data_IF_825670825902
#
_entry.id   IF_825670825902
#
_cell.length_a   1.000
_cell.length_b   1.000
_cell.length_c   1.000
_cell.angle_alpha   90.00
_cell.angle_beta   90.00
_cell.angle_gamma   90.00
#
_symmetry.space_group_name_H-M   'P 1'
#
loop_
_entity.id
_entity.type
_entity.pdbx_description
1 polymer ?
#
# COMPACT_ATOMS: atom_id res chain seq x y z
N UNK A 1 -12.57 2.62 -14.36
CA UNK A 1 -11.76 2.20 -13.05
C UNK A 1 -10.67 1.28 -13.35
N UNK A 2 -9.88 1.79 -12.68
CA UNK A 2 -8.68 0.84 -12.77
C UNK A 2 -8.71 -0.48 -11.91
N UNK A 3 -9.41 -1.34 -12.99
CA UNK A 3 -9.13 -2.72 -12.55
C UNK A 3 -7.73 -3.27 -13.16
N UNK A 4 -7.48 -4.85 -12.52
CA UNK A 4 -5.90 -5.34 -13.00
C UNK A 4 -6.73 -5.47 -14.05
N UNK A 5 -8.26 -6.31 -14.99
CA UNK A 5 -8.96 -6.09 -16.32
C UNK A 5 -8.82 -5.33 -17.18
N UNK A 6 -8.96 -4.10 -16.61
CA UNK A 6 -8.79 -3.02 -17.51
C UNK A 6 -7.46 -2.43 -17.92
N UNK A 7 -6.45 -2.80 -16.54
CA UNK A 7 -4.93 -2.70 -17.15
C UNK A 7 -4.45 -3.82 -18.36
N UNK A 8 -4.69 -4.89 -17.92
CA UNK A 8 -4.10 -6.29 -18.96
C UNK A 8 -5.11 -6.05 -20.14
N UNK A 9 -6.07 -5.04 -20.45
CA UNK A 9 -6.80 -4.92 -21.61
C UNK A 9 -5.90 -4.00 -22.55
N UNK A 10 -5.09 -3.17 -21.85
CA UNK A 10 -4.38 -2.18 -22.83
C UNK A 10 -2.80 -2.53 -22.70
N UNK A 11 -2.27 -3.29 -21.52
CA UNK A 11 -0.89 -3.72 -21.30
C UNK A 11 -1.37 -5.46 -21.48
N UNK A 12 -1.98 -5.85 -22.11
CA UNK A 12 -1.46 -7.58 -21.79
C UNK A 12 -0.42 -8.34 -20.86
N UNK A 13 0.64 -7.51 -21.07
CA UNK A 13 2.16 -8.36 -20.71
C UNK A 13 2.66 -7.26 -19.86
N UNK A 14 1.56 -6.63 -18.70
CA UNK A 14 2.33 -5.74 -18.00
C UNK A 14 2.52 -6.92 -17.02
N UNK A 15 3.50 -7.22 -16.38
CA UNK A 15 4.00 -8.81 -15.43
C UNK A 15 3.18 -8.31 -14.47
N UNK A 16 3.51 -7.56 -13.44
CA UNK A 16 2.41 -6.57 -12.20
C UNK A 16 0.70 -7.13 -11.74
N UNK A 17 0.32 -6.37 -13.25
CA UNK A 17 -0.85 -6.56 -13.92
C UNK A 17 -1.49 -7.93 -13.56
N UNK A 18 -0.94 -8.61 -14.50
CA UNK A 18 -0.88 -10.47 -14.10
C UNK A 18 -0.89 -11.04 -13.43
N UNK A 19 0.42 -10.79 -12.28
CA UNK A 19 0.56 -11.15 -11.07
C UNK A 19 -0.73 -11.19 -10.10
N UNK A 20 -0.72 -9.75 -9.88
CA UNK A 20 -2.04 -9.23 -9.63
C UNK A 20 -3.51 -9.83 -9.36
N UNK A 21 -3.68 -9.27 -10.82
CA UNK A 21 -4.66 -10.12 -11.21
C UNK A 21 -5.18 -11.75 -10.66
N UNK A 22 -3.91 -12.25 -11.02
CA UNK A 22 -4.03 -14.02 -10.84
C UNK A 22 -4.13 -13.75 -9.38
N UNK A 23 -3.27 -13.32 -8.67
CA UNK A 23 -3.81 -13.24 -7.40
C UNK A 23 -5.05 -12.88 -6.22
N UNK A 24 -5.65 -12.32 -7.15
CA UNK A 24 -7.30 -11.61 -6.88
C UNK A 24 -7.93 -12.87 -7.11
N UNK A 25 -8.31 -13.12 -8.66
CA UNK A 25 -8.95 -14.79 -9.01
C UNK A 25 -8.61 -15.63 -8.05
N UNK A 26 -7.63 -15.94 -7.41
CA UNK A 26 -7.24 -17.10 -6.49
C UNK A 26 -7.78 -17.29 -5.13
N UNK A 27 -7.61 -15.68 -4.37
CA UNK A 27 -8.06 -15.55 -3.56
C UNK A 27 -9.62 -15.35 -3.36
N UNK A 28 -10.58 -15.24 -4.40
CA UNK A 28 -12.07 -15.20 -5.00
C UNK A 28 -12.53 -17.00 -4.86
N UNK A 29 -11.38 -17.73 -5.24
CA UNK A 29 -11.67 -19.14 -5.40
C UNK A 29 -11.64 -19.50 -6.97
N UNK A 30 -11.83 -18.41 -7.83
CA UNK A 30 -11.18 -18.71 -9.25
C UNK A 30 -10.23 -19.26 -9.37
N UNK A 31 -9.34 -19.93 -8.94
CA UNK A 31 -8.45 -21.04 -9.31
C UNK A 31 -7.99 -21.49 -10.61
N UNK A 32 -9.19 -21.52 -10.96
CA UNK A 32 -8.74 -22.44 -12.87
C UNK A 32 -8.16 -20.81 -13.65
N UNK A 33 -9.36 -19.53 -13.21
CA UNK A 33 -9.26 -18.19 -14.14
C UNK A 33 -8.03 -17.36 -13.46
N UNK A 34 -7.43 -18.22 -12.35
CA UNK A 34 -5.96 -17.38 -12.09
C UNK A 34 -5.09 -17.86 -12.53
N UNK A 35 -4.84 -19.53 -12.83
CA UNK A 35 -3.23 -19.51 -13.09
C UNK A 35 -2.85 -18.97 -14.37
N UNK A 36 -3.89 -19.62 -15.44
CA UNK A 36 -3.01 -18.61 -16.69
C UNK A 36 -2.08 -17.14 -16.29
N UNK A 37 -2.98 -15.88 -15.45
CA UNK A 37 -1.85 -14.83 -15.15
C UNK A 37 -0.98 -14.86 -14.45
N UNK A 38 -1.07 -16.08 -13.56
CA UNK A 38 0.23 -16.43 -12.57
C UNK A 38 1.52 -17.14 -13.63
N UNK A 39 0.71 -17.18 -14.26
CA UNK A 39 2.07 -18.14 -15.30
C UNK A 39 2.56 -17.01 -16.28
N UNK A 40 1.54 -16.53 -17.15
CA UNK A 40 2.30 -15.34 -17.58
C UNK A 40 3.28 -14.22 -17.04
N UNK A 41 3.01 -14.07 -15.62
CA UNK A 41 3.68 -13.08 -14.86
C UNK A 41 4.89 -13.76 -14.67
N UNK A 42 4.92 -15.30 -14.25
CA UNK A 42 6.51 -15.51 -14.15
C UNK A 42 7.24 -16.14 -15.13
N UNK A 43 6.50 -15.99 -16.45
CA UNK A 43 7.19 -15.65 -18.02
C UNK A 43 7.57 -14.54 -18.21
N UNK A 44 6.92 -13.76 -18.09
CA UNK A 44 7.24 -12.46 -18.37
C UNK A 44 8.45 -11.42 -17.74
N UNK A 45 8.28 -12.04 -16.01
CA UNK A 45 9.16 -11.57 -15.04
C UNK A 45 9.82 -12.70 -13.95
N UNK A 46 11.07 -13.56 -14.49
CA UNK A 46 11.76 -14.59 -13.87
C UNK A 46 11.90 -13.92 -12.38
N UNK A 47 11.51 -13.08 -11.87
CA UNK A 47 11.65 -12.44 -10.44
C UNK A 47 10.66 -12.94 -9.70
N UNK A 48 9.29 -13.15 -10.73
CA UNK A 48 8.38 -13.33 -9.92
C UNK A 48 7.87 -14.65 -9.54
N UNK A 49 8.52 -15.37 -10.14
CA UNK A 49 8.65 -17.27 -10.71
C UNK A 49 8.59 -17.84 -9.01
N UNK A 50 9.02 -17.12 -8.25
CA UNK A 50 9.55 -17.46 -6.61
C UNK A 50 7.81 -17.51 -6.26
N UNK A 51 7.56 -16.07 -6.27
CA UNK A 51 6.24 -15.53 -5.54
C UNK A 51 4.79 -16.44 -6.61
N UNK A 52 4.61 -16.78 -7.56
CA UNK A 52 3.49 -17.48 -8.01
C UNK A 52 3.77 -19.16 -7.98
N UNK A 53 4.56 -19.74 -7.48
CA UNK A 53 5.11 -21.03 -7.21
C UNK A 53 4.49 -21.16 -5.83
N UNK A 54 4.56 -19.91 -4.67
CA UNK A 54 3.66 -20.06 -3.52
C UNK A 54 1.91 -19.98 -3.57
N UNK A 55 1.97 -19.37 -5.00
CA UNK A 55 0.02 -18.76 -5.10
C UNK A 55 -0.35 -20.34 -5.73
N UNK A 56 0.08 -20.74 -6.94
CA UNK A 56 -0.32 -21.85 -7.29
C UNK A 56 -0.28 -23.13 -6.74
N UNK A 57 0.64 -23.50 -5.54
CA UNK A 57 0.46 -24.17 -4.76
C UNK A 57 -0.83 -24.43 -3.45
N UNK A 58 -0.71 -22.87 -3.45
CA UNK A 58 -1.93 -22.86 -2.36
C UNK A 58 -3.33 -22.75 -3.39
N UNK A 59 -3.44 -22.70 -4.36
CA UNK A 59 -4.59 -23.11 -5.71
C UNK A 59 -4.45 -24.74 -5.44
N UNK A 60 -3.60 -25.29 -5.70
CA UNK A 60 -3.64 -27.14 -5.71
C UNK A 60 -3.90 -27.47 -4.03
N UNK A 61 -3.52 -26.62 -3.28
CA UNK A 61 -4.10 -27.17 -1.62
C UNK A 61 -5.23 -27.02 -1.73
N UNK A 62 -6.57 -26.66 -2.51
CA UNK A 62 -7.58 -26.50 -2.46
C UNK A 62 -8.65 -25.48 -1.22
N UNK A 63 -7.67 -24.58 -0.75
CA UNK A 63 -8.50 -24.30 0.40
C UNK A 63 -8.40 -22.41 -0.31
N UNK A 64 -9.71 -22.27 -0.04
CA UNK A 64 -9.87 -20.71 -0.15
C UNK A 64 -9.58 -20.08 1.18
N UNK A 65 -9.14 -19.11 1.73
CA UNK A 65 -8.70 -18.58 2.76
C UNK A 65 -10.11 -17.75 2.47
N UNK A 66 -11.14 -17.62 2.73
CA UNK A 66 -11.90 -16.26 3.17
C UNK A 66 -11.61 -15.32 3.84
N UNK A 67 -10.85 -14.01 3.47
CA UNK A 67 -10.69 -12.86 4.07
C UNK A 67 -12.10 -12.71 4.22
N UNK A 68 -13.34 -13.03 4.39
CA UNK A 68 -14.53 -12.53 5.32
C UNK A 68 -15.09 -13.61 5.49
N UNK A 69 -15.15 -14.14 7.24
CA UNK A 69 -15.96 -14.71 7.81
C UNK A 69 -16.80 -13.87 8.49
N UNK A 70 -17.90 -14.28 7.55
CA UNK A 70 -19.47 -13.50 7.76
C UNK A 70 -19.60 -15.07 9.25
N UNK A 71 -19.67 -15.06 10.51
CA UNK A 71 -20.03 -15.84 11.48
C UNK A 71 -19.85 -15.37 12.50
N UNK A 72 -20.74 -14.48 13.32
CA UNK A 72 -20.99 -14.43 15.20
C UNK A 72 -19.91 -14.92 16.07
N UNK A 73 -20.23 -13.77 16.88
CA UNK A 73 -20.42 -14.10 18.28
C UNK A 73 -19.30 -14.99 19.21
N UNK A 74 -18.76 -15.04 20.52
CA UNK A 74 -18.52 -14.94 21.62
C UNK A 74 -17.86 -17.01 21.53
N UNK A 75 -16.53 -16.41 21.04
CA UNK A 75 -15.16 -17.14 22.12
C UNK A 75 -14.05 -16.48 22.02
N UNK A 76 -13.22 -16.94 23.06
CA UNK A 76 -11.98 -16.06 23.22
C UNK A 76 -11.35 -17.13 22.75
N UNK A 77 -10.29 -16.81 21.95
CA UNK A 77 -9.27 -18.05 21.61
C UNK A 77 -8.30 -17.94 22.66
N UNK A 78 -8.36 -19.72 23.60
CA UNK A 78 -7.19 -19.88 24.35
C UNK A 78 -5.46 -20.00 23.52
N UNK A 79 -4.86 -19.46 24.19
CA UNK A 79 -4.03 -19.64 23.66
C UNK A 79 -2.75 -20.92 24.09
N UNK A 80 -2.57 -21.69 23.03
CA UNK A 80 -1.76 -23.30 23.43
C UNK A 80 -0.41 -22.70 22.75
N UNK A 81 0.54 -22.51 23.33
CA UNK A 81 1.93 -22.92 22.60
C UNK A 81 2.22 -23.98 22.46
N UNK A 82 2.91 -23.99 20.95
CA UNK A 82 3.87 -25.27 20.39
C UNK A 82 4.31 -24.97 18.99
N UNK A 83 5.43 -24.98 18.51
CA UNK A 83 6.67 -25.13 18.74
C UNK A 83 7.60 -24.46 17.90
N UNK A 84 8.34 -23.77 18.61
CA UNK A 84 9.74 -23.02 18.05
C UNK A 84 10.32 -23.66 16.41
N UNK A 85 10.62 -23.45 15.19
CA UNK A 85 11.50 -23.39 14.60
C UNK A 85 12.53 -22.34 14.57
N UNK A 86 13.54 -22.99 14.69
CA UNK A 86 14.64 -21.81 14.50
C UNK A 86 15.31 -21.93 13.10
N UNK A 87 15.14 -20.55 12.60
CA UNK A 87 15.99 -20.17 11.33
C UNK A 87 16.67 -19.90 11.36
N UNK A 88 18.10 -20.80 10.68
CA UNK A 88 19.03 -21.35 10.01
C UNK A 88 19.62 -20.01 9.61
N UNK A 89 20.43 -19.34 10.08
CA UNK A 89 21.38 -18.31 9.56
C UNK A 89 21.48 -18.07 8.06
N UNK A 90 21.49 -17.15 7.30
CA UNK A 90 22.42 -17.08 6.11
C UNK A 90 22.54 -15.11 5.75
N UNK A 91 23.10 -15.02 7.08
CA UNK A 91 23.82 -13.70 6.68
C UNK A 91 24.63 -13.40 5.27
N UNK A 92 24.71 -12.83 4.21
CA UNK A 92 25.21 -12.63 3.31
C UNK A 92 25.60 -10.94 4.11
N UNK A 93 26.68 -10.45 3.79
CA UNK A 93 27.45 -9.25 4.75
C UNK A 93 27.11 -8.22 3.32
N UNK A 94 25.75 -7.30 4.13
CA UNK A 94 25.89 -6.12 3.25
C UNK A 94 27.06 -5.08 4.21
N UNK A 95 27.76 -4.46 3.33
CA UNK A 95 29.14 -3.29 4.01
C UNK A 95 28.23 -2.32 4.51
N UNK A 96 28.04 -1.79 4.87
CA UNK A 96 27.90 -0.17 5.63
C UNK A 96 27.86 0.70 4.92
N UNK A 97 26.82 0.96 3.69
CA UNK A 97 26.87 2.73 3.17
C UNK A 97 26.77 4.00 4.18
N UNK A 98 27.33 4.94 4.00
CA UNK A 98 27.61 6.12 4.81
C UNK A 98 26.27 6.33 5.46
N UNK A 99 26.54 7.45 6.62
CA UNK A 99 25.34 7.45 7.48
C UNK A 99 24.48 8.51 6.79
N UNK A 100 23.10 8.34 6.46
CA UNK A 100 22.00 8.99 5.59
C UNK A 100 21.84 10.44 6.34
N UNK A 101 21.85 11.29 4.75
CA UNK A 101 21.75 12.97 5.24
C UNK A 101 20.76 13.03 5.88
N UNK A 102 20.96 14.34 6.66
CA UNK A 102 19.75 14.61 7.69
C UNK A 102 18.49 14.48 6.72
N UNK A 103 17.12 14.03 6.81
CA UNK A 103 16.09 14.49 6.18
C UNK A 103 15.45 16.28 6.04
N UNK A 104 15.90 16.69 5.05
CA UNK A 104 15.44 18.04 5.02
C UNK A 104 14.12 17.89 4.88
N UNK A 105 13.34 17.70 5.75
CA UNK A 105 11.61 17.91 5.65
C UNK A 105 11.33 19.04 4.76
N UNK A 106 10.58 18.82 3.69
CA UNK A 106 10.30 19.77 2.89
C UNK A 106 9.08 20.39 3.55
N UNK A 107 9.76 22.06 3.23
CA UNK A 107 8.50 23.11 3.75
C UNK A 107 7.22 23.01 3.46
N UNK A 108 6.09 23.54 4.35
CA UNK A 108 5.13 23.35 4.06
C UNK A 108 4.23 24.15 3.37
N UNK A 109 3.37 23.85 2.45
CA UNK A 109 2.65 24.71 1.75
C UNK A 109 3.36 24.60 0.37
N UNK A 110 3.06 25.95 -0.72
CA UNK A 110 3.77 25.90 -2.22
C UNK A 110 2.36 25.67 -3.45
N UNK A 111 2.89 25.44 -4.50
CA UNK A 111 2.13 25.13 -5.46
C UNK A 111 1.71 23.74 -4.99
N UNK A 112 0.63 23.12 -5.25
CA UNK A 112 0.20 21.46 -4.86
C UNK A 112 0.20 21.36 -6.08
N UNK A 113 1.38 20.04 -6.00
CA UNK A 113 0.94 18.93 -6.93
C UNK A 113 -0.02 18.31 -7.03
N UNK A 114 -0.90 18.40 -8.60
CA UNK A 114 -1.81 17.65 -8.74
C UNK A 114 -1.96 15.97 -9.26
N UNK A 115 -2.37 15.24 -9.30
CA UNK A 115 -1.70 13.39 -9.82
C UNK A 115 -2.24 12.71 -8.22
N UNK A 116 -1.74 11.51 -9.09
CA UNK A 116 -1.58 10.62 -7.78
C UNK A 116 -0.46 10.47 -6.51
N UNK A 117 -1.08 10.33 -5.23
CA UNK A 117 -0.39 10.26 -4.35
C UNK A 117 -0.20 8.96 -4.05
N UNK A 118 0.84 8.35 -3.62
CA UNK A 118 0.90 7.43 -2.79
C UNK A 118 0.81 7.42 -1.87
N UNK A 119 0.06 5.74 -0.94
CA UNK A 119 0.00 6.57 0.86
C UNK A 119 0.31 5.55 1.17
N UNK A 120 1.75 5.46 2.09
CA UNK A 120 2.12 4.33 3.24
C UNK A 120 2.20 4.85 4.58
N UNK A 121 1.91 3.76 5.60
CA UNK A 121 1.43 3.52 6.82
C UNK A 121 2.55 3.13 7.04
N UNK A 122 3.55 3.84 8.28
CA UNK A 122 4.58 3.26 9.34
C UNK A 122 4.37 2.50 10.02
N UNK A 123 4.40 1.55 9.84
CA UNK A 123 3.62 0.39 10.87
C UNK A 123 5.39 0.60 12.11
N UNK A 124 5.29 0.77 13.21
CA UNK A 124 5.85 -0.04 14.33
C UNK A 124 6.19 -1.20 14.43
N UNK A 125 7.66 -1.61 14.15
CA UNK A 125 8.12 -3.31 14.32
C UNK A 125 8.30 -3.71 15.29
N UNK A 126 8.71 -2.74 16.74
CA UNK A 126 9.39 -2.47 17.79
C UNK A 126 10.92 -2.28 17.81
N UNK A 127 11.49 -2.06 18.85
CA UNK A 127 12.91 -1.69 18.98
C UNK A 127 14.15 -3.28 18.69
N UNK A 128 14.52 -2.67 17.47
CA UNK A 128 15.74 -3.62 16.86
C UNK A 128 17.03 -3.30 18.16
N UNK A 129 17.92 -4.13 18.07
CA UNK A 129 19.24 -3.88 19.05
C UNK A 129 20.01 -2.56 18.17
N UNK A 130 19.54 -2.30 17.18
CA UNK A 130 20.04 -1.14 16.68
C UNK A 130 19.23 0.01 16.28
N UNK A 131 17.92 0.22 16.69
CA UNK A 131 17.21 1.30 17.00
C UNK A 131 15.62 0.60 16.34
N UNK A 132 14.65 2.03 16.25
CA UNK A 132 13.52 1.66 15.92
C UNK A 132 12.83 1.00 14.83
N UNK A 133 12.16 -0.23 14.54
CA UNK A 133 12.27 -0.74 13.50
C UNK A 133 10.70 0.08 12.90
N UNK A 134 10.51 0.50 11.68
CA UNK A 134 9.32 0.43 10.83
C UNK A 134 9.20 -0.14 9.40
N UNK A 135 8.39 -0.78 9.29
CA UNK A 135 7.53 -1.37 7.91
C UNK A 135 6.56 -0.62 7.24
N UNK A 136 6.68 -0.06 6.05
CA UNK A 136 5.78 0.73 5.17
C UNK A 136 5.03 -0.13 4.62
N UNK A 137 3.75 0.00 5.47
CA UNK A 137 2.34 -0.44 4.67
C UNK A 137 1.83 0.25 3.85
N UNK A 138 1.50 -0.08 2.32
CA UNK A 138 0.99 0.59 1.47
C UNK A 138 -1.04 0.49 1.82
N UNK A 139 -1.45 1.93 1.60
CA UNK A 139 -2.95 2.29 1.96
C UNK A 139 -3.41 2.20 0.90
N UNK A 140 -2.77 2.66 -0.75
CA UNK A 140 -3.51 2.96 -1.79
C UNK A 140 -3.23 4.32 -2.26
N UNK A 141 -3.75 4.72 -3.11
CA UNK A 141 -3.17 6.30 -3.36
C UNK A 141 -4.67 7.15 -3.91
N UNK A 142 -4.78 8.64 -3.77
CA UNK A 142 -5.45 9.20 -3.74
C UNK A 142 -4.93 10.44 -4.77
N UNK A 143 -6.28 10.96 -5.80
CA UNK A 143 -5.61 11.35 -6.88
C UNK A 143 -6.14 12.92 -6.73
N UNK A 144 -5.70 14.07 -6.50
CA UNK A 144 -5.93 15.50 -6.56
C UNK A 144 -5.89 15.99 -8.26
N UNK A 145 -7.04 16.55 -7.91
CA UNK A 145 -7.43 17.37 -9.33
C UNK A 145 -7.71 18.80 -9.22
N UNK A 146 -7.16 19.59 -10.36
CA UNK A 146 -7.38 21.25 -10.48
C UNK A 146 -8.81 21.52 -9.62
N UNK A 147 -10.07 20.96 -10.23
CA UNK A 147 -11.32 21.19 -9.88
C UNK A 147 -11.59 21.12 -8.45
N UNK A 148 -10.62 21.29 -7.77
CA UNK A 148 -10.45 20.66 -5.95
C UNK A 148 -11.41 19.58 -5.48
N UNK A 149 -11.54 18.51 -6.65
CA UNK A 149 -11.68 17.38 -5.99
C UNK A 149 -10.71 15.69 -5.92
N UNK A 150 -11.01 15.24 -5.50
CA UNK A 150 -9.87 14.06 -5.48
C UNK A 150 -11.19 12.81 -5.14
N UNK A 151 -10.07 11.84 -5.77
CA UNK A 151 -10.37 10.32 -5.41
C UNK A 151 -9.52 9.21 -4.78
N UNK A 152 -11.43 8.92 -3.63
CA UNK A 152 -10.15 7.87 -2.26
C UNK A 152 -10.04 7.28 -2.55
N UNK A 153 -8.73 6.46 -2.43
CA UNK A 153 -7.97 5.40 -3.00
C UNK A 153 -8.19 4.78 -4.00
N UNK A 154 -7.89 3.47 -4.03
CA UNK A 154 -7.23 2.32 -5.34
C UNK A 154 -9.00 2.59 -6.02
N UNK A 155 -9.94 2.34 -5.35
CA UNK A 155 -11.80 2.32 -5.51
C UNK A 155 -12.53 2.81 -4.92
N UNK A 156 -12.34 4.19 -4.00
CA UNK A 156 -13.05 4.56 -2.99
C UNK A 156 -13.62 5.94 -3.77
N UNK A 157 -14.93 6.19 -3.21
CA UNK A 157 -15.52 7.46 -3.79
C UNK A 157 -14.74 9.15 -4.62
N UNK A 158 -15.22 10.01 -4.72
CA UNK A 158 -14.66 10.82 -4.55
C UNK A 158 -15.05 11.72 -3.76
N UNK A 159 -14.38 12.59 -3.46
CA UNK A 159 -15.11 13.92 -2.61
C UNK A 159 -14.44 15.03 -2.85
N UNK A 160 -14.77 16.35 -2.14
CA UNK A 160 -13.97 18.02 -2.31
C UNK A 160 -12.95 18.38 -1.31
N UNK A 161 -11.60 18.81 -1.83
CA UNK A 161 -10.82 19.48 -0.84
C UNK A 161 -10.74 21.37 -1.21
N UNK A 162 -10.61 21.29 -0.49
CA UNK A 162 -9.62 22.97 0.01
C UNK A 162 -8.59 23.14 0.30
N UNK A 163 -7.44 24.02 -0.60
CA UNK A 163 -6.35 23.63 -0.19
C UNK A 163 -5.52 25.49 -0.23
N UNK A 164 -5.03 25.24 1.54
CA UNK A 164 -4.38 26.46 1.67
C UNK A 164 -2.78 26.77 1.08
N UNK A 165 -2.27 27.43 0.30
CA UNK A 165 -0.68 27.35 -0.08
C UNK A 165 -0.11 27.61 0.93
N UNK A 166 -0.19 28.84 1.31
CA UNK A 166 0.39 29.47 2.46
C UNK A 166 0.99 28.48 3.56
N UNK A 167 -0.21 27.72 4.25
CA UNK A 167 -0.14 26.75 5.26
C UNK A 167 0.32 25.80 4.43
N UNK A 168 -0.11 25.17 3.24
CA UNK A 168 0.30 23.64 3.24
C UNK A 168 -1.43 22.97 3.53
N UNK A 169 -2.34 23.48 4.16
CA UNK A 169 -3.14 22.92 4.70
C UNK A 169 -4.50 22.38 3.79
N UNK A 170 -4.42 21.39 3.84
CA UNK A 170 -5.97 20.59 2.90
C UNK A 170 -6.75 20.27 3.61
N UNK A 171 -7.80 21.02 3.68
CA UNK A 171 -9.41 20.80 4.15
C UNK A 171 -10.05 19.87 2.66
N UNK A 172 -10.76 18.54 4.16
CA UNK A 172 -11.55 17.76 3.49
C UNK A 172 -12.97 18.26 3.74
N UNK A 173 -13.50 18.86 2.04
CA UNK A 173 -14.99 19.10 2.53
C UNK A 173 -16.26 18.40 2.32
N UNK A 174 -16.03 17.06 1.62
CA UNK A 174 -17.31 15.98 1.20
C UNK A 174 -16.02 14.75 0.93
N UNK A 175 -16.88 13.72 1.01
CA UNK A 175 -16.38 12.12 0.66
C UNK A 175 -15.86 11.47 2.13
N UNK A 176 -15.34 10.62 1.65
CA UNK A 176 -14.46 9.33 2.57
C UNK A 176 -13.56 10.14 3.62
N UNK A 177 -12.40 11.07 2.97
CA UNK A 177 -11.60 12.24 4.34
C UNK A 177 -12.36 12.78 5.52
N UNK A 178 -13.83 13.80 4.51
CA UNK A 178 -14.62 13.94 5.89
C UNK A 178 -15.02 13.30 6.76
N UNK A 179 -15.65 12.19 6.06
CA UNK A 179 -16.33 10.90 6.98
C UNK A 179 -15.07 10.43 8.36
N UNK A 180 -13.45 10.25 7.66
CA UNK A 180 -12.89 9.97 8.72
C UNK A 180 -12.42 11.09 9.71
N UNK A 181 -12.05 12.13 8.76
CA UNK A 181 -11.85 13.68 9.95
C UNK A 181 -10.45 13.34 10.20
N UNK A 182 -9.47 13.37 9.47
CA UNK A 182 -8.03 13.61 10.27
C UNK A 182 -8.21 14.89 10.58
N UNK A 183 -7.21 14.74 11.73
CA UNK A 183 -6.78 15.43 12.40
C UNK A 183 -6.05 16.75 11.52
N UNK A 184 -5.01 16.47 10.85
CA UNK A 184 -4.58 17.06 9.87
C UNK A 184 -4.20 16.29 8.67
N UNK A 185 -4.03 17.51 7.75
CA UNK A 185 -3.80 17.42 6.11
C UNK A 185 -2.83 18.36 5.91
N UNK A 186 -1.26 17.88 5.41
CA UNK A 186 -0.63 18.75 5.09
C UNK A 186 0.21 19.13 4.14
N UNK A 187 0.05 19.05 2.83
CA UNK A 187 0.75 19.34 1.80
C UNK A 187 2.74 19.97 1.84
N UNK A 188 3.64 19.40 1.24
CA UNK A 188 5.12 19.58 1.27
C UNK A 188 5.86 19.63 -0.05
N UNK A 189 6.17 20.65 -0.64
CA UNK A 189 6.99 20.81 -1.59
C UNK A 189 8.18 20.22 -1.51
N UNK A 190 8.08 19.12 -1.81
CA UNK A 190 9.76 18.55 -2.13
C UNK A 190 10.57 18.42 -3.30
N UNK A 191 11.41 18.31 -2.89
CA UNK A 191 12.34 19.04 -4.47
C UNK A 191 12.06 17.70 -5.48
N UNK A 192 12.01 16.39 -5.19
CA UNK A 192 12.06 15.31 -6.29
C UNK A 192 10.78 14.75 -6.00
N UNK A 193 10.17 14.43 -4.70
CA UNK A 193 8.65 13.62 -4.53
C UNK A 193 7.73 15.24 -3.59
N UNK A 194 6.36 15.80 -3.94
CA UNK A 194 5.50 16.20 -3.45
C UNK A 194 4.90 15.28 -2.17
N UNK A 195 4.61 15.56 -1.36
CA UNK A 195 4.77 14.97 0.17
C UNK A 195 2.96 15.40 0.83
N UNK A 196 2.09 14.34 0.84
CA UNK A 196 0.64 14.74 1.68
C UNK A 196 1.13 14.05 2.98
N UNK A 197 1.21 14.53 4.36
CA UNK A 197 1.03 13.71 5.58
C UNK A 197 -0.31 13.53 6.18
N UNK A 198 -0.81 12.91 6.05
CA UNK A 198 -2.36 13.02 6.84
C UNK A 198 -2.16 12.11 8.27
N UNK A 199 -2.51 12.93 9.11
CA UNK A 199 -2.60 12.52 10.53
C UNK A 199 -3.82 12.59 11.16
N UNK A 200 -4.42 10.95 11.30
CA UNK A 200 -5.78 10.57 12.02
C UNK A 200 -5.26 10.76 13.71
N UNK A 201 -4.44 10.21 14.17
CA UNK A 201 -4.22 10.64 15.67
C UNK A 201 -2.67 10.46 16.09
N UNK A 202 -2.22 10.95 16.81
CA UNK A 202 -1.04 11.35 17.42
C UNK A 202 0.18 9.86 17.31
N UNK A 203 -0.26 8.56 16.83
CA UNK A 203 0.68 7.53 16.10
C UNK A 203 -0.18 7.38 14.84
N UNK A 204 -1.27 7.52 14.32
CA UNK A 204 -1.13 7.40 13.63
C UNK A 204 -1.37 8.54 11.91
N UNK A 205 -0.28 8.37 11.35
CA UNK A 205 0.46 9.34 10.39
C UNK A 205 0.10 8.29 8.85
N UNK A 206 -0.49 9.14 7.73
CA UNK A 206 0.42 8.27 6.28
C UNK A 206 1.28 9.51 5.97
N UNK A 207 1.92 8.77 4.99
CA UNK A 207 2.84 9.62 4.29
C UNK A 207 1.99 9.28 2.82
N UNK A 208 2.55 10.13 2.36
CA UNK A 208 1.71 10.32 0.52
C UNK A 208 2.56 10.57 -0.42
N UNK A 209 3.42 10.13 -1.10
CA UNK A 209 3.88 10.73 -1.71
C UNK A 209 3.83 10.60 -3.20
N UNK A 210 4.46 11.98 -4.32
CA UNK A 210 3.94 12.12 -5.44
C UNK A 210 5.63 12.70 -6.52
N UNK A 211 5.88 11.74 -7.46
CA UNK A 211 6.81 12.15 -8.14
C UNK A 211 6.79 12.89 -9.19
N UNK A 212 7.34 14.06 -9.22
CA UNK A 212 7.40 15.42 -10.00
C UNK A 212 8.12 14.94 -11.11
#
# INVERSE_FOLDING_TARGET
>A
SWNFNAILKREPENAYANFLYGVSLAELGKGTDAAPYLEKAAHLMPTLSELVKIQLSKLAAGKPTPLFREDNADTKPKVTAEAAVKPKAVVAAVKPTAPAKPLVYPKAGGPLVLGPYVCDFQQYQGNTGTGRAFKSVYKGYFVLKANGTYRWLDNGGTGKYRYDAKTGSITWLSGEMKTIAPRATVFRDGQKVAQIDVKFDDNYTWGCGCNK
#
